data_IF_749367531158
#
_entry.id   IF_749367531158
#
_cell.length_a   1.000
_cell.length_b   1.000
_cell.length_c   1.000
_cell.angle_alpha   90.00
_cell.angle_beta   90.00
_cell.angle_gamma   90.00
#
_symmetry.space_group_name_H-M   'P 1'
#
loop_
_entity.id
_entity.type
_entity.pdbx_description
1 polymer ?
#
# COMPACT_ATOMS: atom_id res chain seq x y z
N UNK A 1 -25.21 50.32 32.80
CA UNK A 1 -26.46 49.10 32.06
C UNK A 1 -26.71 49.87 31.06
N UNK A 2 -26.56 48.77 29.78
CA UNK A 2 -27.37 47.17 29.87
C UNK A 2 -26.10 46.69 28.66
N UNK A 3 -25.83 45.29 29.31
CA UNK A 3 -25.38 44.11 28.61
C UNK A 3 -26.91 43.95 27.76
N UNK A 4 -26.19 43.77 26.73
CA UNK A 4 -26.89 43.20 25.37
C UNK A 4 -26.59 42.20 25.31
N UNK A 5 -26.35 41.05 25.56
CA UNK A 5 -26.37 39.16 25.79
C UNK A 5 -26.83 38.70 24.11
N UNK A 6 -25.58 38.98 23.51
CA UNK A 6 -25.53 38.27 22.20
C UNK A 6 -25.28 36.76 22.65
N UNK A 7 -26.66 35.71 22.85
CA UNK A 7 -26.04 34.70 23.27
C UNK A 7 -25.35 33.84 21.94
N UNK A 8 -24.39 33.81 22.14
CA UNK A 8 -23.49 32.65 20.85
C UNK A 8 -23.93 31.47 20.95
N UNK A 9 -25.20 31.10 20.16
CA UNK A 9 -25.80 29.78 19.94
C UNK A 9 -24.26 28.96 19.36
N UNK A 10 -23.82 28.36 20.43
CA UNK A 10 -22.30 27.21 19.84
C UNK A 10 -23.01 26.17 19.86
N UNK A 11 -23.26 25.68 18.62
CA UNK A 11 -23.86 24.20 18.11
C UNK A 11 -22.99 24.59 16.98
N UNK A 12 -21.84 23.84 16.86
CA UNK A 12 -21.40 23.15 15.20
C UNK A 12 -19.67 23.12 15.25
N UNK A 13 -19.39 21.95 15.64
CA UNK A 13 -17.97 21.21 14.99
C UNK A 13 -17.12 20.42 15.99
N UNK A 14 -18.02 20.28 17.47
CA UNK A 14 -16.97 19.61 18.56
C UNK A 14 -16.47 17.81 18.54
N UNK A 15 -16.92 16.99 17.91
CA UNK A 15 -16.98 15.90 17.34
C UNK A 15 -16.59 15.12 15.81
N UNK A 16 -15.83 16.04 15.47
CA UNK A 16 -14.81 15.73 13.83
C UNK A 16 -14.02 15.26 13.90
N UNK A 17 -13.48 14.43 13.78
CA UNK A 17 -12.02 13.59 13.38
C UNK A 17 -11.17 14.72 12.71
N UNK A 18 -9.98 14.72 13.62
CA UNK A 18 -8.91 15.76 12.80
C UNK A 18 -8.47 15.13 11.39
N UNK A 19 -8.27 13.47 11.22
CA UNK A 19 -7.51 13.41 9.85
C UNK A 19 -8.18 12.76 8.97
N UNK A 20 -9.95 12.34 9.30
CA UNK A 20 -10.40 11.84 7.98
C UNK A 20 -11.56 12.80 7.75
N UNK A 21 -11.62 13.95 8.69
CA UNK A 21 -13.15 14.99 8.99
C UNK A 21 -14.79 14.03 9.04
N UNK A 22 -14.34 13.08 9.08
CA UNK A 22 -16.26 12.35 9.48
C UNK A 22 -16.20 12.85 11.00
N UNK A 23 -17.71 13.49 10.61
CA UNK A 23 -18.48 13.85 12.23
C UNK A 23 -19.31 12.98 12.54
N UNK A 24 -19.52 12.67 14.19
CA UNK A 24 -20.10 12.46 15.03
C UNK A 24 -21.20 13.51 15.63
N UNK A 25 -21.89 12.71 15.79
CA UNK A 25 -23.41 13.15 16.90
C UNK A 25 -22.57 13.24 18.48
N UNK A 26 -21.69 12.35 19.00
CA UNK A 26 -21.13 12.11 20.20
C UNK A 26 -19.98 12.01 20.17
N UNK A 27 -19.12 12.44 21.27
CA UNK A 27 -17.76 12.70 21.17
C UNK A 27 -17.12 10.89 21.61
N UNK A 28 -18.28 10.18 22.35
CA UNK A 28 -17.81 8.63 22.71
C UNK A 28 -18.03 7.98 21.41
N UNK A 29 -18.73 8.43 20.38
CA UNK A 29 -18.26 7.51 18.97
C UNK A 29 -17.09 7.87 17.97
N UNK A 30 -16.74 9.32 18.08
CA UNK A 30 -15.29 9.58 17.63
C UNK A 30 -14.32 9.06 18.38
N UNK A 31 -14.29 8.61 19.94
CA UNK A 31 -13.48 8.03 20.18
C UNK A 31 -12.74 6.61 19.66
N UNK A 32 -13.69 5.89 19.82
CA UNK A 32 -14.21 4.96 19.20
C UNK A 32 -14.13 4.93 18.11
N UNK A 33 -13.91 5.34 17.18
CA UNK A 33 -13.68 5.89 15.49
C UNK A 33 -11.96 5.82 15.53
N UNK A 34 -11.94 7.05 16.37
CA UNK A 34 -9.63 6.79 16.30
C UNK A 34 -9.37 5.34 16.82
N UNK A 35 -9.99 4.28 18.07
CA UNK A 35 -9.22 3.59 18.03
C UNK A 35 -9.19 2.08 17.62
N UNK A 36 -9.87 2.97 16.08
CA UNK A 36 -9.95 1.27 14.86
C UNK A 36 -9.53 1.99 13.70
N UNK A 37 -9.38 3.46 13.75
CA UNK A 37 -9.09 3.70 12.14
C UNK A 37 -7.72 3.98 12.28
N UNK A 38 -6.59 4.63 13.27
CA UNK A 38 -5.25 3.73 13.44
C UNK A 38 -4.65 4.85 11.84
N UNK A 39 -5.08 6.32 12.85
CA UNK A 39 -4.58 7.36 11.70
C UNK A 39 -2.90 7.23 11.67
N UNK A 40 -2.28 7.75 10.21
CA UNK A 40 -1.17 8.18 11.01
C UNK A 40 -0.32 8.90 9.42
N UNK A 41 0.63 9.07 9.74
CA UNK A 41 1.29 10.03 8.63
C UNK A 41 1.66 8.84 7.25
N UNK A 42 1.66 7.49 7.78
CA UNK A 42 1.54 7.06 6.33
C UNK A 42 0.60 6.44 5.74
N UNK A 43 -0.83 7.09 6.11
CA UNK A 43 -2.04 6.75 5.24
C UNK A 43 -1.74 7.95 3.61
N UNK A 44 -2.14 7.30 2.67
CA UNK A 44 -2.39 8.35 1.46
C UNK A 44 -3.82 9.84 2.30
N UNK A 45 -2.77 10.51 1.52
CA UNK A 45 -3.41 12.29 2.25
C UNK A 45 -3.82 12.69 0.80
N UNK A 46 -4.73 13.79 0.81
CA UNK A 46 -5.52 14.56 -0.14
C UNK A 46 -4.89 15.87 0.00
N UNK A 47 -3.78 15.69 -1.20
CA UNK A 47 -3.21 17.45 -1.62
C UNK A 47 -3.43 18.42 -1.32
N UNK A 48 -5.25 18.12 -1.32
CA UNK A 48 -5.80 19.90 -1.35
C UNK A 48 -6.32 19.61 -0.16
N UNK A 49 -7.14 19.08 0.45
CA UNK A 49 -7.82 19.06 2.39
C UNK A 49 -7.27 17.91 3.49
N UNK A 50 -5.82 17.69 2.48
CA UNK A 50 -4.81 16.92 3.72
C UNK A 50 -5.85 15.68 4.34
N UNK A 51 -6.72 15.64 4.13
CA UNK A 51 -7.82 14.53 4.40
C UNK A 51 -7.26 13.47 4.04
N UNK A 52 -7.28 12.30 5.49
CA UNK A 52 -6.62 11.21 5.02
C UNK A 52 -7.32 10.22 4.93
N UNK A 53 -7.17 9.07 4.03
CA UNK A 53 -7.61 7.67 3.49
C UNK A 53 -7.08 6.87 3.81
N UNK A 54 -7.87 5.28 3.80
CA UNK A 54 -7.42 4.65 4.16
C UNK A 54 -6.15 3.40 3.62
N UNK A 55 -6.87 3.78 2.00
CA UNK A 55 -6.57 3.24 0.80
C UNK A 55 -6.00 4.01 -0.37
N UNK A 56 -5.31 4.22 -1.26
CA UNK A 56 -5.27 4.59 -2.20
C UNK A 56 -6.31 4.90 -3.46
N UNK A 57 -7.22 4.05 -3.03
CA UNK A 57 -8.70 3.70 -3.53
C UNK A 57 -9.16 4.83 -3.22
N UNK A 58 -9.44 4.56 -1.88
CA UNK A 58 -10.69 5.91 -1.16
C UNK A 58 -9.41 7.47 -1.32
N UNK A 59 -8.31 7.71 -2.26
CA UNK A 59 -8.11 8.79 -2.09
C UNK A 59 -8.47 9.19 -3.73
N UNK A 60 -8.49 8.23 -4.82
CA UNK A 60 -9.08 8.25 -6.06
C UNK A 60 -10.39 8.54 -6.10
N UNK A 61 -10.91 8.21 -5.35
CA UNK A 61 -12.33 8.41 -5.22
C UNK A 61 -12.29 9.38 -4.67
N UNK A 62 -12.26 10.38 -3.45
CA UNK A 62 -12.00 11.44 -3.13
C UNK A 62 -11.96 12.87 -4.64
N UNK A 63 -11.14 12.01 -5.31
CA UNK A 63 -10.16 13.11 -6.16
C UNK A 63 -10.88 12.67 -7.59
N UNK A 64 -11.23 11.96 -8.03
CA UNK A 64 -12.15 11.60 -9.10
C UNK A 64 -12.96 10.59 -9.29
N UNK A 65 -13.25 10.50 -7.86
CA UNK A 65 -14.87 9.08 -7.87
C UNK A 65 -16.16 10.10 -8.61
N UNK A 66 -17.04 8.84 -8.23
CA UNK A 66 -18.63 9.44 -8.90
C UNK A 66 -18.96 10.28 -7.71
N UNK A 67 -18.47 10.33 -6.52
CA UNK A 67 -18.80 11.25 -5.70
C UNK A 67 -17.90 12.34 -4.74
N UNK A 68 -17.12 12.66 -5.39
CA UNK A 68 -15.54 13.76 -5.22
C UNK A 68 -15.53 14.93 -4.76
N UNK A 69 -15.04 15.32 -3.84
CA UNK A 69 -15.32 16.52 -2.95
C UNK A 69 -15.28 17.86 -4.19
N UNK A 70 -16.60 18.46 -4.18
CA UNK A 70 -16.50 19.62 -5.35
C UNK A 70 -14.88 20.36 -5.51
N UNK A 71 -14.50 20.75 -4.43
CA UNK A 71 -13.31 21.85 -4.34
C UNK A 71 -12.06 21.28 -4.77
N UNK A 72 -11.83 19.62 -4.02
CA UNK A 72 -10.77 18.55 -4.21
C UNK A 72 -10.35 18.36 -5.61
N UNK A 73 -11.83 17.70 -6.51
CA UNK A 73 -12.19 17.32 -7.77
C UNK A 73 -11.46 18.28 -8.50
N UNK A 74 -12.12 19.87 -8.76
CA UNK A 74 -11.92 21.07 -9.16
C UNK A 74 -10.15 21.34 -9.15
N UNK A 75 -9.75 21.11 -7.92
CA UNK A 75 -8.21 21.65 -8.35
C UNK A 75 -7.36 20.73 -8.50
N UNK A 76 -7.78 19.15 -8.40
CA UNK A 76 -7.31 18.24 -8.93
C UNK A 76 -6.93 18.23 -10.07
N UNK A 77 -8.09 18.77 -10.85
CA UNK A 77 -8.64 18.32 -12.47
C UNK A 77 -7.95 19.64 -13.14
N UNK A 78 -7.20 20.63 -12.46
CA UNK A 78 -6.61 21.54 -13.05
C UNK A 78 -4.76 21.18 -12.35
N UNK A 79 -4.72 20.86 -12.07
CA UNK A 79 -3.37 20.57 -11.30
C UNK A 79 -2.58 19.32 -10.63
N UNK A 80 -3.90 18.27 -10.91
CA UNK A 80 -3.49 16.65 -10.11
C UNK A 80 -2.94 16.14 -11.86
N UNK A 81 -2.17 15.38 -11.41
CA UNK A 81 -1.56 14.23 -12.33
C UNK A 81 -2.03 12.77 -11.59
N UNK A 82 -3.58 12.23 -12.93
CA UNK A 82 -3.73 11.03 -12.31
C UNK A 82 -3.02 9.55 -12.75
N UNK A 83 -1.84 9.71 -12.34
CA UNK A 83 -0.70 8.88 -12.68
C UNK A 83 -0.44 8.27 -10.77
N UNK A 84 0.63 9.81 -10.24
CA UNK A 84 1.01 9.73 -9.10
C UNK A 84 -0.06 10.20 -7.83
N UNK A 85 -1.32 10.99 -8.50
CA UNK A 85 -1.96 11.51 -7.51
C UNK A 85 -1.33 12.90 -6.51
N UNK A 86 0.09 13.66 -7.42
CA UNK A 86 0.24 14.20 -6.73
C UNK A 86 -0.15 15.85 -7.03
N UNK A 87 -0.39 17.25 -6.69
CA UNK A 87 -1.12 18.20 -7.06
C UNK A 87 0.26 19.06 -7.16
N UNK A 88 0.41 19.87 -8.09
CA UNK A 88 1.54 20.55 -8.44
C UNK A 88 1.12 22.34 -8.35
N UNK A 89 1.68 23.23 -8.53
CA UNK A 89 1.80 24.46 -8.12
C UNK A 89 0.73 25.31 -9.38
N UNK A 90 0.91 24.50 -10.67
CA UNK A 90 0.35 25.43 -11.35
C UNK A 90 -0.17 24.05 -12.57
N UNK A 91 -0.80 24.34 -13.68
CA UNK A 91 -1.26 23.83 -14.63
C UNK A 91 0.36 23.38 -15.69
N UNK A 92 1.17 24.09 -15.99
CA UNK A 92 2.20 24.13 -16.56
C UNK A 92 3.48 23.47 -15.83
N UNK A 93 3.10 23.63 -14.71
CA UNK A 93 4.23 22.52 -13.86
C UNK A 93 3.90 21.21 -14.09
N UNK A 94 2.02 20.91 -13.73
CA UNK A 94 1.31 19.57 -14.28
C UNK A 94 2.00 18.91 -15.91
N UNK A 95 1.64 20.13 -16.75
CA UNK A 95 2.20 19.39 -17.93
C UNK A 95 3.46 19.09 -17.94
N UNK A 96 4.54 20.21 -17.21
CA UNK A 96 6.00 19.58 -17.26
C UNK A 96 5.94 18.16 -16.58
N UNK A 97 5.98 18.00 -15.73
CA UNK A 97 5.82 16.86 -14.91
C UNK A 97 5.26 15.61 -15.43
N UNK A 98 4.16 15.64 -16.41
CA UNK A 98 3.52 14.55 -17.29
C UNK A 98 4.52 13.61 -17.83
N UNK A 99 5.42 14.40 -18.26
CA UNK A 99 6.48 13.78 -19.72
C UNK A 99 7.80 13.14 -18.43
N UNK A 100 7.63 13.63 -17.80
CA UNK A 100 8.83 12.73 -16.89
C UNK A 100 8.20 12.00 -15.49
N UNK A 101 7.07 12.13 -15.50
CA UNK A 101 6.34 11.43 -14.69
C UNK A 101 6.61 9.83 -14.66
N UNK A 102 7.56 9.59 -12.96
CA UNK A 102 8.21 8.32 -12.90
C UNK A 102 6.91 6.92 -13.27
N UNK A 103 5.59 6.96 -13.40
CA UNK A 103 4.78 6.15 -13.70
C UNK A 103 3.92 5.88 -14.75
N UNK A 104 4.51 6.85 -15.76
CA UNK A 104 3.86 7.15 -17.72
C UNK A 104 4.67 6.13 -18.43
N UNK A 105 4.04 5.88 -18.99
CA UNK A 105 4.44 4.74 -19.60
C UNK A 105 6.20 4.94 -20.81
N UNK A 106 6.91 4.25 -20.33
CA UNK A 106 8.14 3.73 -21.25
C UNK A 106 9.07 4.55 -21.76
N UNK A 107 9.85 5.92 -21.29
CA UNK A 107 10.94 5.59 -21.93
C UNK A 107 11.80 4.22 -21.81
N UNK A 108 11.92 3.46 -23.34
CA UNK A 108 12.72 2.44 -23.49
C UNK A 108 14.71 2.86 -22.93
N UNK A 109 14.34 3.28 -21.60
CA UNK A 109 15.93 3.34 -20.99
C UNK A 109 16.10 2.18 -20.79
N UNK A 110 17.31 1.46 -21.39
CA UNK A 110 18.05 0.42 -20.62
C UNK A 110 18.02 0.50 -18.94
N UNK A 111 17.49 -0.45 -17.91
CA UNK A 111 17.06 -0.45 -16.60
C UNK A 111 17.94 -0.29 -15.68
N UNK A 112 18.68 0.71 -15.96
CA UNK A 112 19.81 0.98 -14.68
C UNK A 112 19.23 1.46 -13.75
N UNK A 113 18.51 -0.29 -13.20
CA UNK A 113 18.20 -0.67 -11.73
C UNK A 113 19.33 -0.28 -11.08
N UNK A 114 19.28 1.35 -10.74
CA UNK A 114 20.33 1.99 -10.15
C UNK A 114 20.59 1.51 -8.71
N UNK A 115 22.09 0.74 -8.94
CA UNK A 115 22.55 -0.24 -7.84
C UNK A 115 22.23 0.23 -6.10
N UNK A 116 21.02 -0.28 -5.96
CA UNK A 116 20.55 -0.10 -5.01
C UNK A 116 21.67 -0.64 -3.63
N UNK A 117 22.96 -0.18 -3.57
CA UNK A 117 23.89 -0.58 -3.05
C UNK A 117 23.54 -0.69 -1.33
N UNK A 118 22.42 -1.65 -0.70
CA UNK A 118 21.87 -1.53 0.45
C UNK A 118 21.06 -2.96 0.03
N UNK A 119 19.77 -2.52 0.02
CA UNK A 119 18.87 -3.49 -0.08
C UNK A 119 18.64 -4.55 -0.94
N UNK A 120 18.33 -5.84 -0.97
CA UNK A 120 18.22 -6.90 -2.04
C UNK A 120 16.74 -7.42 -1.99
N UNK A 121 16.09 -7.14 -2.80
CA UNK A 121 14.65 -7.40 -2.89
C UNK A 121 14.58 -8.72 -3.90
N UNK A 122 13.85 -9.46 -3.90
CA UNK A 122 13.09 -10.55 -4.59
C UNK A 122 11.82 -10.85 -5.20
N UNK A 123 11.19 -10.45 -6.00
CA UNK A 123 10.17 -11.00 -6.51
C UNK A 123 9.89 -12.63 -6.57
N UNK A 124 8.69 -12.96 -6.60
CA UNK A 124 8.15 -14.37 -6.70
C UNK A 124 6.62 -14.48 -6.94
N UNK A 125 6.45 -15.33 -8.13
CA UNK A 125 5.02 -15.38 -8.23
C UNK A 125 5.05 -16.81 -8.74
N UNK A 126 4.07 -17.78 -8.34
CA UNK A 126 3.59 -19.26 -8.74
C UNK A 126 2.72 -19.17 -9.53
N UNK A 127 2.54 -20.14 -10.57
CA UNK A 127 1.27 -19.93 -11.39
C UNK A 127 0.87 -21.57 -11.81
N UNK A 128 -0.07 -22.13 -11.29
CA UNK A 128 -0.39 -23.65 -11.45
C UNK A 128 -0.75 -23.76 -12.81
N UNK A 129 -0.20 -25.04 -13.35
CA UNK A 129 -0.10 -25.53 -14.27
C UNK A 129 -1.07 -26.79 -14.65
N UNK A 130 -2.67 -26.82 -15.07
CA UNK A 130 -3.44 -27.54 -15.32
C UNK A 130 -4.68 -27.50 -13.89
N UNK A 131 -5.89 -27.27 -14.56
CA UNK A 131 -6.66 -27.67 -13.01
C UNK A 131 -8.06 -26.79 -13.04
N UNK A 132 -9.00 -27.31 -14.66
CA UNK A 132 -9.93 -27.50 -14.59
C UNK A 132 -10.41 -28.52 -14.57
N UNK A 133 -11.75 -28.52 -14.58
CA UNK A 133 -12.10 -29.42 -14.17
C UNK A 133 -12.76 -30.70 -16.00
N UNK A 134 -12.05 -29.41 -16.89
CA UNK A 134 -12.12 -29.97 -17.76
C UNK A 134 -10.92 -30.10 -18.63
N UNK A 135 -9.64 -29.91 -18.22
CA UNK A 135 -8.57 -29.98 -18.43
C UNK A 135 -7.92 -28.66 -19.66
N UNK A 136 -8.24 -27.81 -19.51
CA UNK A 136 -8.01 -26.37 -19.94
C UNK A 136 -6.62 -25.81 -19.35
N UNK A 137 -6.10 -25.74 -20.69
CA UNK A 137 -4.11 -25.01 -20.05
C UNK A 137 -4.58 -23.03 -20.59
N UNK A 138 -5.33 -22.72 -20.78
CA UNK A 138 -5.86 -21.61 -21.31
C UNK A 138 -5.13 -20.46 -20.72
N UNK A 139 -4.47 -20.08 -19.50
CA UNK A 139 -4.57 -19.02 -18.92
C UNK A 139 -3.25 -18.83 -18.72
N UNK A 140 -2.48 -19.96 -18.85
CA UNK A 140 -0.92 -19.48 -18.27
C UNK A 140 -0.11 -20.44 -20.06
N UNK A 141 -0.73 -20.79 -20.62
CA UNK A 141 0.31 -21.66 -21.56
C UNK A 141 1.13 -22.47 -21.85
N UNK A 142 1.44 -23.20 -20.20
CA UNK A 142 2.46 -24.22 -20.25
C UNK A 142 1.55 -25.59 -20.47
N UNK A 143 1.92 -26.24 -20.91
CA UNK A 143 1.77 -27.77 -21.41
C UNK A 143 2.68 -28.82 -20.71
N UNK A 144 2.29 -29.47 -20.55
CA UNK A 144 3.19 -30.87 -20.09
C UNK A 144 4.48 -31.01 -20.29
N UNK A 145 4.82 -30.65 -21.60
CA UNK A 145 5.75 -31.18 -22.99
C UNK A 145 6.94 -30.14 -22.32
N UNK A 146 6.41 -28.74 -21.16
CA UNK A 146 7.73 -27.84 -21.00
C UNK A 146 7.66 -28.35 -19.52
N UNK A 147 7.37 -29.24 -18.97
CA UNK A 147 7.52 -29.80 -17.53
C UNK A 147 8.00 -31.83 -17.29
N UNK A 148 8.88 -31.68 -18.93
CA UNK A 148 10.03 -32.69 -19.06
C UNK A 148 11.25 -32.59 -18.16
N UNK A 149 11.52 -31.57 -18.73
CA UNK A 149 13.01 -31.06 -18.23
C UNK A 149 12.86 -30.39 -17.18
N UNK A 150 11.87 -30.41 -16.58
CA UNK A 150 11.65 -29.03 -15.68
C UNK A 150 12.14 -29.24 -13.82
N UNK A 151 13.09 -28.39 -13.53
CA UNK A 151 14.04 -28.69 -12.57
C UNK A 151 12.76 -29.59 -11.49
N UNK A 152 13.06 -30.77 -10.90
CA UNK A 152 12.74 -31.14 -9.19
C UNK A 152 12.09 -29.91 -8.25
N UNK A 153 10.98 -30.10 -7.49
CA UNK A 153 10.20 -29.46 -6.44
C UNK A 153 11.26 -29.62 -5.57
N UNK A 154 12.47 -30.32 -4.69
CA UNK A 154 13.07 -30.09 -3.93
C UNK A 154 14.57 -29.19 -4.17
N UNK A 155 14.38 -29.08 -5.85
CA UNK A 155 15.84 -28.53 -6.30
C UNK A 155 15.27 -26.90 -6.54
N UNK A 156 14.58 -26.86 -6.74
CA UNK A 156 13.71 -25.23 -6.79
C UNK A 156 13.18 -24.55 -5.75
N UNK A 157 13.08 -25.43 -4.44
CA UNK A 157 12.58 -25.15 -3.26
C UNK A 157 14.47 -24.90 -2.08
N UNK A 158 15.30 -25.51 -2.88
CA UNK A 158 16.98 -25.43 -2.60
C UNK A 158 17.16 -23.87 -2.92
N UNK A 159 17.14 -23.66 -4.09
CA UNK A 159 17.27 -22.63 -4.84
C UNK A 159 16.73 -21.29 -4.21
N UNK A 160 15.44 -21.23 -4.50
CA UNK A 160 14.47 -20.25 -3.84
C UNK A 160 15.18 -19.67 -2.34
N UNK A 161 14.96 -20.93 -1.51
CA UNK A 161 15.88 -20.63 0.09
C UNK A 161 16.87 -20.25 -0.17
N UNK A 162 17.68 -20.47 -1.12
CA UNK A 162 19.53 -19.68 -1.29
C UNK A 162 19.37 -18.83 -1.19
N UNK A 163 18.11 -17.97 -2.45
CA UNK A 163 18.30 -16.91 -3.00
C UNK A 163 18.00 -16.02 -1.63
N UNK A 164 16.72 -16.09 -0.96
CA UNK A 164 16.06 -15.63 -0.29
C UNK A 164 17.02 -15.08 1.13
N UNK A 165 17.43 -16.25 1.24
CA UNK A 165 18.39 -16.30 2.70
C UNK A 165 19.98 -15.88 2.73
N UNK A 166 20.10 -15.66 1.33
CA UNK A 166 21.80 -14.85 0.69
C UNK A 166 22.64 -15.16 1.88
N UNK A 167 22.73 -16.48 1.65
CA UNK A 167 24.15 -17.58 2.49
C UNK A 167 23.98 -17.28 4.27
N UNK A 168 22.58 -16.71 4.81
CA UNK A 168 22.46 -17.10 6.38
C UNK A 168 21.14 -18.33 6.22
N UNK A 169 21.34 -19.12 7.63
CA UNK A 169 20.57 -19.69 7.46
C UNK A 169 19.20 -19.27 7.72
N UNK A 170 18.06 -19.67 8.00
CA UNK A 170 16.46 -19.35 8.27
C UNK A 170 16.46 -18.83 9.92
N UNK A 171 17.03 -19.87 10.78
CA UNK A 171 17.18 -19.86 12.11
C UNK A 171 17.58 -18.39 12.64
N UNK A 172 19.12 -17.57 12.09
CA UNK A 172 19.53 -16.73 12.43
C UNK A 172 18.63 -15.40 11.83
N UNK A 173 18.01 -15.41 11.36
CA UNK A 173 16.96 -14.42 10.63
C UNK A 173 16.34 -14.11 11.59
N UNK A 174 16.19 -13.27 12.67
CA UNK A 174 15.76 -12.87 13.55
C UNK A 174 15.30 -11.63 14.14
N UNK A 175 15.80 -10.92 13.52
CA UNK A 175 16.08 -9.13 13.22
C UNK A 175 16.12 -8.74 12.04
N UNK A 176 16.14 -7.19 12.31
CA UNK A 176 16.31 -6.30 11.18
C UNK A 176 17.77 -6.14 10.34
N UNK A 177 18.30 -6.87 11.53
CA UNK A 177 19.74 -6.89 10.67
C UNK A 177 20.04 -7.87 10.25
N UNK A 178 19.54 -8.45 9.27
CA UNK A 178 19.89 -9.78 7.99
C UNK A 178 20.28 -9.53 6.87
N UNK A 179 21.15 -10.20 6.49
CA UNK A 179 21.06 -9.95 5.10
C UNK A 179 20.20 -10.94 3.99
N UNK A 180 19.61 -11.19 4.17
CA UNK A 180 18.15 -12.16 4.29
C UNK A 180 17.18 -11.31 3.08
N UNK A 181 16.98 -11.52 2.02
CA UNK A 181 16.04 -10.31 0.93
C UNK A 181 15.05 -10.47 1.39
N UNK A 182 14.22 -9.19 1.25
CA UNK A 182 12.79 -8.93 0.84
C UNK A 182 12.17 -9.48 -0.16
N UNK A 183 11.13 -10.52 0.78
CA UNK A 183 10.12 -11.13 -0.57
C UNK A 183 9.02 -10.17 -1.13
N UNK A 184 8.70 -10.25 -1.93
CA UNK A 184 7.69 -9.17 -2.69
C UNK A 184 6.91 -10.35 -3.87
N UNK A 185 5.62 -9.83 -3.63
CA UNK A 185 4.20 -10.60 -4.05
C UNK A 185 3.12 -10.23 -4.19
N UNK A 186 2.50 -11.12 -4.77
CA UNK A 186 0.82 -11.10 -4.64
C UNK A 186 0.38 -12.14 -4.52
N UNK A 187 -0.50 -12.26 -2.86
CA UNK A 187 -1.04 -13.33 -2.68
C UNK A 187 0.21 -14.61 -2.09
N UNK A 188 0.94 -14.30 -1.65
CA UNK A 188 1.97 -15.09 -1.32
C UNK A 188 2.33 -16.42 -0.34
N UNK A 189 1.01 -15.99 0.31
CA UNK A 189 0.72 -17.27 1.05
C UNK A 189 0.35 -18.50 0.64
N UNK A 190 0.06 -18.56 -0.87
CA UNK A 190 -0.36 -19.13 -1.83
C UNK A 190 0.75 -19.84 -2.62
N UNK A 191 1.73 -19.17 -3.44
CA UNK A 191 3.04 -19.21 -3.77
C UNK A 191 4.23 -20.71 -2.50
N UNK A 192 4.11 -19.63 -1.39
CA UNK A 192 4.81 -20.34 -0.53
C UNK A 192 4.06 -21.70 0.19
N UNK A 193 2.82 -21.88 -0.12
CA UNK A 193 2.22 -23.12 0.47
C UNK A 193 2.80 -24.10 -0.57
N UNK A 194 2.31 -23.60 -1.88
CA UNK A 194 2.43 -24.89 -3.23
C UNK A 194 3.86 -25.09 -3.07
N UNK A 195 4.95 -24.15 -3.06
CA UNK A 195 6.34 -24.39 -2.74
C UNK A 195 6.81 -25.14 -1.49
N UNK A 196 5.69 -25.31 -0.38
CA UNK A 196 6.48 -25.89 0.97
C UNK A 196 7.51 -25.07 1.40
N UNK A 197 7.70 -23.96 1.13
CA UNK A 197 8.56 -23.01 2.05
C UNK A 197 7.84 -21.71 3.08
N UNK A 198 8.99 -21.91 3.75
CA UNK A 198 8.46 -21.09 5.23
C UNK A 198 9.49 -19.70 5.24
N UNK A 199 9.38 -18.84 5.01
CA UNK A 199 10.08 -17.67 5.42
C UNK A 199 9.11 -16.51 6.43
N UNK A 200 9.86 -15.53 7.01
CA UNK A 200 9.79 -14.62 8.00
C UNK A 200 9.24 -13.44 7.27
N UNK A 201 7.74 -13.72 8.21
CA UNK A 201 6.66 -12.52 7.94
C UNK A 201 6.82 -10.91 7.95
N UNK A 202 8.04 -10.46 8.39
CA UNK A 202 8.64 -9.43 9.06
C UNK A 202 9.37 -9.26 7.40
N UNK A 203 9.73 -10.11 6.43
CA UNK A 203 10.37 -9.67 5.43
C UNK A 203 9.76 -10.52 4.16
N UNK A 204 8.37 -10.66 4.27
CA UNK A 204 7.47 -10.47 2.95
C UNK A 204 6.07 -9.05 3.15
N UNK A 205 6.52 -9.19 1.63
CA UNK A 205 5.80 -7.24 1.59
C UNK A 205 4.92 -8.09 0.46
N UNK A 206 3.54 -8.25 0.73
CA UNK A 206 2.15 -9.13 -0.07
C UNK A 206 1.41 -8.01 -0.42
N UNK A 207 1.73 -7.70 -1.72
CA UNK A 207 0.84 -6.32 -2.17
C UNK A 207 -0.40 -6.60 -2.37
N UNK A 208 -1.27 -7.81 -2.35
CA UNK A 208 -3.05 -8.16 -2.05
C UNK A 208 -3.71 -8.03 -0.67
N UNK A 209 -2.09 -7.98 0.62
CA UNK A 209 -2.38 -7.87 1.97
C UNK A 209 -2.34 -6.28 2.60
N UNK A 210 -1.64 -5.54 1.67
CA UNK A 210 -1.04 -4.34 1.94
C UNK A 210 -2.12 -3.25 2.01
N UNK A 211 -2.27 -3.04 3.41
CA UNK A 211 -3.49 -2.28 3.29
C UNK A 211 -3.68 -0.67 2.67
N UNK A 212 -2.73 -0.12 2.15
CA UNK A 212 -2.97 1.02 0.96
C UNK A 212 -3.42 0.54 -0.04
N UNK A 213 -2.99 -0.78 -0.29
CA UNK A 213 -3.75 -1.20 -1.56
C UNK A 213 -4.89 -2.13 -1.98
N UNK A 214 -5.11 -2.87 -0.67
CA UNK A 214 -6.70 -3.26 -0.36
C UNK A 214 -7.63 -2.53 -0.76
N UNK A 215 -8.98 -3.14 -1.05
CA UNK A 215 -10.44 -2.52 -1.18
C UNK A 215 -10.61 -2.09 0.33
N UNK A 216 -11.67 -1.25 0.66
CA UNK A 216 -11.91 -0.62 1.54
C UNK A 216 -13.04 -1.90 2.50
N UNK A 217 -13.11 -2.82 1.86
CA UNK A 217 -14.22 -3.92 2.69
C UNK A 217 -13.03 -5.15 2.91
N UNK A 218 -11.88 -4.77 2.95
CA UNK A 218 -10.38 -5.67 3.58
C UNK A 218 -9.96 -6.94 2.77
N UNK A 219 -10.78 -6.96 1.16
CA UNK A 219 -10.65 -7.47 0.31
C UNK A 219 -9.28 -7.50 -0.33
N UNK A 220 -8.39 -8.61 -1.21
CA UNK A 220 -7.49 -7.96 -1.83
C UNK A 220 -8.11 -7.55 -3.24
N UNK A 221 -7.66 -6.32 -4.18
CA UNK A 221 -7.33 -5.96 -5.36
C UNK A 221 -7.09 -7.16 -6.38
N UNK A 222 -7.36 -7.77 -7.42
CA UNK A 222 -6.53 -8.44 -8.33
C UNK A 222 -4.83 -7.03 -8.99
N UNK A 223 -3.82 -7.92 -9.17
CA UNK A 223 -2.65 -7.44 -9.32
C UNK A 223 -2.66 -6.68 -10.76
N UNK A 224 -3.45 -7.18 -11.83
CA UNK A 224 -3.85 -6.48 -12.74
C UNK A 224 -4.49 -4.78 -12.70
N UNK A 225 -5.68 -5.18 -11.49
CA UNK A 225 -5.98 -3.97 -11.28
C UNK A 225 -4.99 -2.59 -10.38
N UNK A 226 -4.42 -3.57 -10.00
CA UNK A 226 -3.62 -2.77 -8.95
C UNK A 226 -2.35 -1.97 -9.97
N UNK A 227 -1.82 -2.54 -11.05
CA UNK A 227 -1.23 -1.96 -11.47
C UNK A 227 -1.68 -1.59 -12.82
N UNK A 228 -2.67 -1.70 -13.09
CA UNK A 228 -3.17 -0.73 -14.33
C UNK A 228 -4.06 0.78 -13.41
N UNK A 229 -4.13 0.45 -11.83
CA UNK A 229 -4.90 1.89 -11.28
C UNK A 229 -3.10 2.51 -10.67
N UNK A 230 -2.60 2.32 -10.50
CA UNK A 230 -1.14 2.66 -9.80
C UNK A 230 -0.06 3.15 -10.53
N UNK A 231 0.52 2.26 -11.91
CA UNK A 231 1.43 2.33 -12.43
C UNK A 231 1.47 2.95 -13.63
N UNK A 232 -0.29 2.97 -14.51
CA UNK A 232 -0.62 3.41 -15.36
C UNK A 232 -0.11 3.35 -16.64
N UNK A 233 0.33 1.67 -16.07
CA UNK A 233 1.25 0.89 -17.10
C UNK A 233 -0.50 -0.19 -17.90
N UNK A 234 -0.58 -0.13 -19.17
CA UNK A 234 -1.43 -1.10 -19.89
C UNK A 234 -0.21 -1.92 -20.37
N UNK A 235 0.66 -2.83 -19.96
CA UNK A 235 1.63 -3.48 -19.67
C UNK A 235 0.70 -5.40 -20.31
N UNK A 236 -0.50 -5.27 -18.66
CA UNK A 236 -1.32 -6.55 -19.42
C UNK A 236 -2.89 -6.37 -20.48
N UNK A 237 -1.57 -5.48 -21.40
CA UNK A 237 -2.39 -5.91 -22.80
C UNK A 237 -1.63 -7.57 -23.20
N UNK A 238 -2.47 -8.14 -22.56
CA UNK A 238 -3.08 -9.74 -22.97
C UNK A 238 -2.53 -9.78 -24.37
N UNK A 239 -1.18 -9.79 -25.12
CA UNK A 239 -1.51 -10.01 -26.41
C UNK A 239 -2.08 -11.35 -27.09
N UNK A 240 -2.21 -12.41 -26.16
CA UNK A 240 -2.54 -13.76 -26.26
C UNK A 240 -3.38 -14.49 -24.94
N UNK A 241 -4.31 -14.06 -24.46
CA UNK A 241 -4.88 -14.40 -23.41
C UNK A 241 -4.32 -15.09 -22.15
N UNK A 242 -2.55 -15.26 -22.44
CA UNK A 242 -2.22 -16.09 -21.25
C UNK A 242 -0.91 -14.70 -20.28
N UNK A 243 -1.32 -15.01 -19.50
CA UNK A 243 -0.06 -13.56 -18.49
C UNK A 243 1.05 -15.01 -17.73
N UNK A 244 2.46 -14.61 -18.07
CA UNK A 244 3.47 -14.50 -17.48
C UNK A 244 3.78 -14.10 -15.95
N UNK A 245 4.27 -15.26 -15.38
CA UNK A 245 4.78 -15.43 -14.08
C UNK A 245 5.74 -14.12 -13.71
N UNK A 246 6.22 -13.83 -14.86
CA UNK A 246 7.68 -13.03 -15.08
C UNK A 246 6.58 -11.52 -14.45
N UNK A 247 5.90 -11.39 -15.59
CA UNK A 247 4.89 -10.02 -15.73
C UNK A 247 4.60 -9.64 -14.55
N UNK A 248 3.88 -10.42 -13.58
CA UNK A 248 3.71 -10.72 -12.59
C UNK A 248 4.24 -10.12 -11.18
N UNK A 249 5.48 -11.18 -11.31
CA UNK A 249 7.09 -10.40 -10.15
C UNK A 249 7.06 -8.85 -10.74
N UNK A 250 7.71 -8.52 -12.06
CA UNK A 250 7.26 -7.07 -12.51
C UNK A 250 6.66 -6.27 -11.74
N UNK A 251 5.29 -6.47 -11.76
CA UNK A 251 4.38 -5.80 -11.62
C UNK A 251 4.16 -5.51 -9.97
N UNK A 252 4.26 -6.68 -9.17
CA UNK A 252 4.76 -6.70 -8.00
C UNK A 252 5.87 -5.83 -7.91
N UNK A 253 6.90 -6.23 -7.82
CA UNK A 253 8.16 -5.16 -7.29
C UNK A 253 7.92 -3.84 -8.08
N UNK A 254 7.08 -3.31 -9.46
CA UNK A 254 7.02 -2.00 -9.58
C UNK A 254 6.05 -1.50 -8.28
N UNK A 255 4.96 -2.21 -7.94
CA UNK A 255 4.14 -1.88 -7.19
C UNK A 255 4.58 -1.42 -5.14
N UNK A 256 5.58 -2.17 -5.33
CA UNK A 256 6.56 -1.98 -3.98
C UNK A 256 7.54 -1.17 -4.40
N UNK A 257 8.26 -0.90 -5.27
CA UNK A 257 9.21 0.24 -5.51
C UNK A 257 8.39 1.50 -5.59
N UNK A 258 7.01 1.70 -5.81
CA UNK A 258 6.16 3.15 -5.39
C UNK A 258 5.62 3.00 -4.24
N UNK A 259 5.44 1.87 -3.61
CA UNK A 259 4.98 1.97 -2.30
C UNK A 259 6.15 2.59 -1.33
N UNK A 260 7.06 2.00 -1.22
CA UNK A 260 8.38 2.43 -0.78
C UNK A 260 9.00 3.72 -0.93
N UNK A 261 8.39 3.92 -2.38
CA UNK A 261 8.96 5.66 -2.54
C UNK A 261 8.21 6.49 -2.14
N UNK A 262 6.68 6.18 -1.32
CA UNK A 262 6.45 7.63 -0.91
C UNK A 262 6.92 8.07 -0.04
N UNK A 263 6.43 10.18 -0.17
CA UNK A 263 6.95 11.12 0.22
C UNK A 263 6.43 10.97 2.10
N UNK A 264 6.68 9.76 2.72
CA UNK A 264 6.29 10.28 4.22
C UNK A 264 7.28 11.17 5.07
N UNK A 265 6.74 11.41 6.10
CA UNK A 265 7.73 12.50 6.97
C UNK A 265 8.47 11.17 7.69
N UNK A 266 10.13 11.40 7.82
CA UNK A 266 10.89 10.79 8.42
C UNK A 266 10.31 11.33 10.44
N UNK A 267 10.04 10.09 10.67
CA UNK A 267 9.55 10.59 12.20
C UNK A 267 10.84 10.23 12.92
N UNK A 268 11.41 11.30 13.91
CA UNK A 268 13.07 10.97 14.42
C UNK A 268 12.48 11.27 15.72
N UNK A 269 12.06 9.52 16.29
CA UNK A 269 12.16 9.18 17.55
C UNK A 269 12.20 7.83 17.39
N UNK A 270 12.90 6.90 17.84
CA UNK A 270 13.16 5.93 18.86
C UNK A 270 12.54 4.20 18.39
N UNK A 271 13.61 3.76 18.30
CA UNK A 271 12.97 2.39 17.61
C UNK A 271 12.20 1.69 17.09
N UNK A 272 12.53 1.15 16.11
CA UNK A 272 11.71 0.26 14.56
C UNK A 272 10.76 -0.26 14.96
N UNK A 273 9.73 0.23 15.98
CA UNK A 273 8.48 -0.16 16.86
C UNK A 273 7.12 -1.43 15.48
N UNK A 274 6.68 -1.82 16.07
CA UNK A 274 6.03 -2.70 15.64
C UNK A 274 4.43 -1.86 15.32
N UNK A 275 3.54 -2.37 14.60
CA UNK A 275 2.35 -1.39 14.43
C UNK A 275 1.90 -0.95 15.82
N UNK A 276 1.58 0.41 15.66
CA UNK A 276 0.98 0.96 17.05
C UNK A 276 -0.42 0.36 17.88
N UNK A 277 -0.24 0.26 18.42
CA UNK A 277 -1.83 -0.76 19.63
C UNK A 277 -2.18 0.67 19.98
N UNK A 278 -3.14 0.99 19.38
CA UNK A 278 -4.18 1.82 19.81
C UNK A 278 -5.06 1.04 21.16
N UNK A 279 -4.99 0.00 21.80
CA UNK A 279 -5.43 -0.69 22.03
C UNK A 279 -5.31 -0.37 23.58
N UNK A 280 -5.94 1.09 23.83
CA UNK A 280 -5.89 1.73 25.36
C UNK A 280 -7.12 0.72 26.10
N UNK A 281 -6.69 0.58 27.61
CA UNK A 281 -8.03 0.00 28.31
C UNK A 281 -9.33 0.88 28.65
N UNK A 282 -10.17 0.67 28.79
CA UNK A 282 -11.65 1.12 28.93
C UNK A 282 -11.69 2.02 29.59
N UNK A 283 -10.36 1.90 31.12
CA UNK A 283 -11.09 3.21 31.87
C UNK A 283 -10.80 4.08 31.67
N UNK A 284 -9.64 4.02 30.22
CA UNK A 284 -9.28 5.50 29.98
C UNK A 284 -10.13 5.96 29.28
N UNK A 285 -11.59 5.90 28.80
CA UNK A 285 -12.03 6.12 27.76
C UNK A 285 -12.74 7.89 28.16
N UNK A 286 -12.86 8.39 29.61
CA UNK A 286 -13.12 9.74 30.00
C UNK A 286 -12.22 10.31 29.91
N UNK A 287 -10.82 9.73 29.84
CA UNK A 287 -9.79 10.90 29.19
C UNK A 287 -9.63 11.12 27.81
N UNK A 288 -9.40 10.19 26.81
CA UNK A 288 -10.32 10.33 25.66
C UNK A 288 -11.29 11.22 25.48
N UNK A 289 -12.52 11.41 25.77
CA UNK A 289 -13.31 12.02 25.65
C UNK A 289 -13.43 13.24 26.24
N UNK A 290 -12.53 13.48 26.73
CA UNK A 290 -11.68 15.34 27.14
C UNK A 290 -10.70 15.69 26.30
N UNK A 291 -9.90 15.07 25.26
CA UNK A 291 -9.15 15.40 24.76
C UNK A 291 -9.42 16.19 23.37
N UNK A 292 -8.87 17.07 22.59
CA UNK A 292 -9.58 17.42 21.13
C UNK A 292 -9.05 16.45 20.22
N UNK A 293 -9.89 16.73 19.29
CA UNK A 293 -9.55 15.57 18.12
C UNK A 293 -8.66 16.01 17.49
N UNK A 294 -7.51 16.81 17.35
CA UNK A 294 -5.66 16.53 16.95
C UNK A 294 -5.29 16.38 17.97
N UNK A 295 -5.81 16.10 19.82
CA UNK A 295 -4.84 15.14 20.55
C UNK A 295 -5.00 13.61 20.16
N UNK A 296 -5.83 13.62 20.19
CA UNK A 296 -6.76 11.59 19.63
C UNK A 296 -5.97 11.33 18.70
N UNK A 297 -5.77 12.42 17.19
CA UNK A 297 -4.97 12.08 16.16
C UNK A 297 -2.91 12.07 16.79
N UNK A 298 -2.60 13.17 17.40
CA UNK A 298 -1.34 12.72 17.74
C UNK A 298 -1.09 11.49 18.67
N UNK A 299 -1.13 10.50 19.41
CA UNK A 299 -1.59 9.58 19.71
C UNK A 299 -1.74 8.38 19.19
N UNK A 300 -2.40 8.83 17.67
CA UNK A 300 -2.85 7.79 16.80
C UNK A 300 -1.75 7.25 15.71
N UNK A 301 -1.66 5.79 15.86
CA UNK A 301 -0.22 5.61 15.26
C UNK A 301 -1.07 4.81 13.80
N UNK A 302 0.09 3.91 12.75
CA UNK A 302 -0.84 3.43 11.76
C UNK A 302 -0.55 1.85 12.49
N UNK A 303 -1.35 1.25 12.02
CA UNK A 303 -1.61 -0.35 12.15
C UNK A 303 -0.91 -1.26 11.43
N UNK A 304 -0.53 -0.80 10.74
CA UNK A 304 0.81 -1.22 9.51
C UNK A 304 1.90 -0.73 9.15
N UNK A 305 2.90 -1.73 8.75
CA UNK A 305 4.45 -1.51 8.48
C UNK A 305 4.21 -0.72 7.23
N UNK A 306 4.28 0.26 7.06
CA UNK A 306 5.03 1.30 5.77
C UNK A 306 5.94 0.66 5.22
N UNK A 307 5.96 0.50 3.61
CA UNK A 307 7.16 0.27 3.50
C UNK A 307 7.92 0.71 2.58
N UNK A 308 7.89 2.15 3.07
CA UNK A 308 9.07 3.71 3.04
C UNK A 308 9.69 3.43 3.80
N UNK A 309 9.56 2.58 5.12
CA UNK A 309 10.53 2.06 5.92
C UNK A 309 11.27 1.11 5.91
N UNK A 310 11.78 0.69 4.66
CA UNK A 310 12.15 -0.13 4.17
C UNK A 310 13.88 0.26 3.82
N UNK A 311 14.93 0.11 4.56
CA UNK A 311 16.23 0.71 4.46
C UNK A 311 16.83 0.02 3.60
#
# INVERSE_FOLDING_TARGET
>A
MLHTNCKASASTNENKCAACFRQYNKMEHLVEHMRVSFHSSHEPKCGVCQKHCRSFESLREHLIGPLPKVDCARIFGIRGCNLCLNIFDSSSALRAHRTTCQYSRTSSSTDNYGRTQGLQVVALACKMVGGGSDGSYETTGIRPEHLREAMPLKQAQRKIQDLLCNGEPIWKIRSKDTKARILVGHGLDHDLDCLGVEYPAFLIRDTAKYPPLMKTSKLSNSLKYLTQAYLGQCRYEIQNGIQDPYDDCVGAMRLYTRMRSQPHPREYSGSGEAPSSNNYPSWRQREFERMSPEALLELSGSDYYCWCLDS
#
